data_IF_830459527741
#
_entry.id   IF_830459527741
#
_cell.length_a   1.000
_cell.length_b   1.000
_cell.length_c   1.000
_cell.angle_alpha   90.00
_cell.angle_beta   90.00
_cell.angle_gamma   90.00
#
_symmetry.space_group_name_H-M   'P 1'
#
loop_
_entity.id
_entity.type
_entity.pdbx_description
1 polymer ?
#
# COMPACT_ATOMS: atom_id res chain seq x y z
N UNK A 1 -18.05 -20.34 -41.64
CA UNK A 1 -17.36 -21.59 -41.56
C UNK A 1 -16.55 -21.93 -42.71
N UNK A 2 -15.25 -21.46 -42.31
CA UNK A 2 -14.26 -22.45 -43.01
C UNK A 2 -12.91 -23.19 -42.47
N UNK A 3 -12.86 -24.31 -43.14
CA UNK A 3 -12.55 -25.44 -42.50
C UNK A 3 -10.83 -25.33 -42.81
N UNK A 4 -10.24 -26.49 -41.71
CA UNK A 4 -9.04 -27.11 -42.79
C UNK A 4 -8.35 -27.13 -43.83
N UNK A 5 -7.01 -27.09 -43.91
CA UNK A 5 -6.15 -28.52 -43.85
C UNK A 5 -4.40 -27.97 -43.40
N UNK A 6 -3.61 -28.89 -43.45
CA UNK A 6 -2.17 -29.23 -42.87
C UNK A 6 -1.41 -29.19 -43.91
N UNK A 7 -0.21 -28.43 -43.65
CA UNK A 7 1.29 -28.93 -44.01
C UNK A 7 2.11 -29.23 -42.69
N UNK A 8 2.31 -29.92 -41.94
CA UNK A 8 4.00 -30.63 -41.50
C UNK A 8 4.84 -30.64 -42.87
N UNK A 9 5.96 -29.95 -42.59
CA UNK A 9 7.08 -30.68 -43.03
C UNK A 9 8.71 -30.36 -41.90
N UNK A 10 8.66 -32.06 -41.52
CA UNK A 10 10.23 -31.62 -41.05
C UNK A 10 11.39 -32.03 -41.91
N UNK A 11 12.24 -31.18 -41.68
CA UNK A 11 13.96 -31.73 -42.13
C UNK A 11 14.65 -30.99 -40.79
N UNK A 12 15.53 -32.08 -40.98
CA UNK A 12 16.45 -32.44 -39.73
C UNK A 12 17.88 -32.07 -40.67
N UNK A 13 18.88 -31.49 -39.44
CA UNK A 13 20.32 -31.31 -39.41
C UNK A 13 20.62 -30.57 -40.71
N UNK A 14 21.54 -29.51 -40.08
CA UNK A 14 23.04 -29.41 -39.61
C UNK A 14 23.79 -28.36 -39.34
N UNK A 15 24.64 -28.74 -38.53
CA UNK A 15 25.40 -28.16 -37.45
C UNK A 15 26.36 -27.15 -38.09
N UNK A 16 26.17 -25.47 -37.62
CA UNK A 16 27.58 -24.52 -36.94
C UNK A 16 27.13 -24.41 -35.47
N UNK A 17 28.00 -24.97 -35.25
CA UNK A 17 28.86 -24.06 -33.93
C UNK A 17 28.66 -22.28 -34.10
N UNK A 18 28.28 -21.86 -33.68
CA UNK A 18 28.99 -20.88 -33.11
C UNK A 18 28.04 -20.00 -31.11
N UNK A 19 28.87 -20.55 -30.65
CA UNK A 19 29.32 -20.19 -29.32
C UNK A 19 28.81 -18.68 -28.96
N UNK A 20 27.35 -18.34 -28.43
CA UNK A 20 26.91 -17.45 -28.08
C UNK A 20 26.22 -17.50 -26.26
N UNK A 21 27.94 -17.24 -25.51
CA UNK A 21 27.57 -16.72 -24.06
C UNK A 21 26.27 -16.40 -23.53
N UNK A 22 26.03 -17.95 -22.82
CA UNK A 22 25.09 -17.61 -21.64
C UNK A 22 24.85 -16.63 -21.09
N UNK A 23 23.36 -15.82 -21.16
CA UNK A 23 22.91 -15.24 -20.07
C UNK A 23 23.81 -14.75 -18.71
N UNK A 24 23.69 -13.30 -19.08
CA UNK A 24 24.05 -12.47 -17.66
C UNK A 24 22.34 -12.14 -17.18
N UNK A 25 21.88 -12.50 -16.53
CA UNK A 25 20.76 -12.09 -15.50
C UNK A 25 21.51 -10.45 -15.06
N UNK A 26 20.53 -9.73 -14.92
CA UNK A 26 20.98 -8.67 -14.20
C UNK A 26 20.44 -8.89 -12.61
N UNK A 27 21.69 -9.04 -11.80
CA UNK A 27 21.68 -9.80 -11.06
C UNK A 27 21.97 -8.35 -10.03
N UNK A 28 21.04 -7.72 -9.21
CA UNK A 28 21.38 -6.69 -8.11
C UNK A 28 22.05 -7.16 -6.75
N UNK A 29 23.18 -6.50 -6.62
CA UNK A 29 23.32 -7.10 -5.42
C UNK A 29 23.21 -6.04 -4.58
N UNK A 30 23.40 -6.58 -3.06
CA UNK A 30 22.97 -6.15 -2.10
C UNK A 30 23.71 -5.02 -1.62
N UNK A 31 23.11 -3.57 -1.65
CA UNK A 31 23.98 -2.18 -1.10
C UNK A 31 23.68 -1.83 -0.11
N UNK A 32 22.60 -1.95 0.48
CA UNK A 32 22.31 -1.72 1.86
C UNK A 32 20.69 -2.94 2.80
N UNK A 33 21.57 -3.56 3.90
CA UNK A 33 20.35 -4.09 4.54
C UNK A 33 20.05 -3.99 5.87
N UNK A 34 19.54 -2.69 6.61
CA UNK A 34 19.36 -2.43 7.84
C UNK A 34 18.18 -3.12 8.43
N UNK A 35 17.93 -2.84 9.60
CA UNK A 35 16.45 -3.34 10.29
C UNK A 35 15.51 -2.73 9.40
N UNK A 36 15.63 -1.44 9.14
CA UNK A 36 14.49 -0.65 8.25
C UNK A 36 13.81 -0.89 6.72
N UNK A 37 15.68 -1.04 6.09
CA UNK A 37 15.53 -1.49 4.62
C UNK A 37 16.63 -2.38 3.90
N UNK A 38 15.94 -2.67 2.80
CA UNK A 38 16.94 -3.43 2.15
C UNK A 38 16.72 -2.32 0.51
N UNK A 39 18.16 -2.81 -0.26
CA UNK A 39 18.26 -1.87 -1.06
C UNK A 39 18.94 -2.33 -2.34
N UNK A 40 18.39 -3.45 -3.45
CA UNK A 40 19.49 -3.66 -3.82
C UNK A 40 19.80 -2.71 -5.60
N UNK A 41 21.16 -3.14 -6.11
CA UNK A 41 21.18 -2.48 -7.11
C UNK A 41 22.83 -2.54 -7.47
N UNK A 42 23.44 -1.85 -7.88
CA UNK A 42 25.00 -1.96 -8.86
C UNK A 42 26.36 -2.03 -7.85
N UNK A 43 26.67 -3.18 -7.86
CA UNK A 43 27.58 -3.15 -6.70
C UNK A 43 28.35 -1.69 -6.63
N UNK A 44 28.67 -0.81 -7.50
CA UNK A 44 29.68 0.50 -7.88
C UNK A 44 28.59 1.00 -7.30
N UNK A 45 27.67 1.32 -7.08
CA UNK A 45 26.61 2.62 -6.54
C UNK A 45 26.85 2.07 -5.13
N UNK A 46 26.45 3.63 -4.41
CA UNK A 46 26.69 3.56 -3.21
C UNK A 46 25.16 4.36 -2.76
N UNK A 47 24.58 3.83 -1.91
CA UNK A 47 23.30 4.05 -1.09
C UNK A 47 23.27 4.38 0.38
N UNK A 48 22.50 5.40 0.68
CA UNK A 48 22.13 6.11 2.47
C UNK A 48 20.93 6.26 2.10
N UNK A 49 20.17 5.59 3.22
CA UNK A 49 18.82 6.95 3.82
C UNK A 49 18.98 7.32 5.19
N UNK A 50 18.31 8.42 5.14
CA UNK A 50 18.73 10.24 5.41
C UNK A 50 17.25 10.82 5.82
N UNK A 51 17.57 11.28 6.58
CA UNK A 51 16.40 12.60 7.12
C UNK A 51 16.42 13.43 6.06
N UNK A 52 15.29 14.15 6.08
CA UNK A 52 15.22 15.64 5.23
C UNK A 52 16.29 16.27 5.31
N UNK A 53 16.82 16.51 6.97
CA UNK A 53 17.53 17.47 7.08
C UNK A 53 19.27 17.13 6.52
N UNK A 54 19.30 16.17 6.48
CA UNK A 54 21.21 16.14 6.89
C UNK A 54 21.62 15.83 5.23
N UNK A 55 20.49 16.02 4.10
CA UNK A 55 20.61 16.22 2.17
C UNK A 55 21.63 17.03 2.21
N UNK A 56 21.87 18.23 3.16
CA UNK A 56 23.07 19.12 2.63
C UNK A 56 24.74 18.44 2.59
N UNK A 57 24.72 17.70 3.44
CA UNK A 57 26.07 16.81 4.28
C UNK A 57 26.25 15.68 3.21
N UNK A 58 25.37 15.71 1.95
CA UNK A 58 25.95 14.55 1.02
C UNK A 58 25.60 15.10 -0.57
N UNK A 59 26.46 16.47 -1.07
CA UNK A 59 25.99 17.26 -1.64
C UNK A 59 26.48 16.23 -3.21
N UNK A 60 26.87 15.69 -3.52
CA UNK A 60 27.07 14.61 -4.91
C UNK A 60 26.15 13.36 -5.01
N UNK A 61 25.59 12.97 -4.03
CA UNK A 61 24.56 12.26 -3.65
C UNK A 61 23.56 12.56 -4.78
N UNK A 62 22.52 11.75 -5.18
CA UNK A 62 21.10 12.07 -5.93
C UNK A 62 19.74 11.91 -5.15
N UNK A 63 18.80 11.78 -4.76
CA UNK A 63 17.65 10.93 -4.23
C UNK A 63 17.15 10.38 -5.78
N UNK A 64 16.71 9.12 -4.81
CA UNK A 64 16.34 8.27 -5.22
C UNK A 64 14.88 7.85 -4.97
N UNK A 65 14.73 7.91 -4.01
CA UNK A 65 12.83 7.78 -3.57
C UNK A 65 12.88 8.45 -2.13
N UNK A 66 11.65 8.70 -1.69
CA UNK A 66 11.02 8.92 -0.50
C UNK A 66 9.94 8.17 0.25
N UNK A 67 10.55 7.97 1.21
CA UNK A 67 9.37 6.86 1.93
C UNK A 67 9.24 7.49 3.31
N UNK A 68 7.83 8.09 3.72
CA UNK A 68 7.14 9.09 5.09
C UNK A 68 8.67 10.13 4.79
N UNK A 69 9.17 10.05 6.43
CA UNK A 69 10.43 11.06 6.74
C UNK A 69 11.74 11.08 5.86
N UNK A 70 11.74 9.52 4.98
CA UNK A 70 12.94 9.67 5.13
C UNK A 70 13.57 9.79 3.92
N UNK A 71 14.68 9.79 3.15
CA UNK A 71 15.04 10.19 1.83
C UNK A 71 16.09 8.99 1.34
N UNK A 72 16.04 8.28 0.59
CA UNK A 72 16.84 7.31 -0.02
C UNK A 72 17.62 7.98 -1.37
N UNK A 73 19.02 8.23 -0.89
CA UNK A 73 20.09 8.76 -1.55
C UNK A 73 21.09 7.34 -2.03
N UNK A 74 21.86 8.10 -3.76
CA UNK A 74 22.71 7.26 -4.15
C UNK A 74 23.68 8.33 -5.21
N UNK A 75 24.65 7.14 -5.46
CA UNK A 75 25.88 7.97 -6.48
C UNK A 75 26.03 6.56 -6.65
N UNK A 76 26.82 7.76 -8.13
CA UNK A 76 27.44 6.28 -9.71
C UNK A 76 25.82 5.98 -9.78
N UNK A 77 24.81 6.13 -10.09
CA UNK A 77 23.35 5.96 -10.21
C UNK A 77 22.97 6.52 -11.74
N UNK A 78 22.50 5.27 -12.53
CA UNK A 78 22.15 4.74 -14.02
C UNK A 78 20.30 4.82 -13.76
N UNK A 79 19.73 5.33 -15.01
CA UNK A 79 18.77 4.73 -15.13
C UNK A 79 18.42 3.27 -14.46
N UNK A 80 17.13 2.96 -13.73
CA UNK A 80 16.49 1.99 -13.55
C UNK A 80 17.64 0.68 -12.83
N UNK A 81 18.55 1.49 -11.98
CA UNK A 81 19.33 0.38 -10.92
C UNK A 81 19.36 0.29 -9.80
N UNK A 82 17.83 0.41 -9.30
CA UNK A 82 17.39 -0.31 -7.69
C UNK A 82 16.49 -1.03 -7.59
N UNK A 83 16.23 -1.54 -6.65
CA UNK A 83 14.96 -1.99 -6.03
C UNK A 83 15.02 -1.92 -4.56
N UNK A 84 14.47 -0.76 -4.18
CA UNK A 84 13.77 -0.02 -2.83
C UNK A 84 13.01 -0.51 -2.30
N UNK A 85 13.19 -1.59 -0.61
CA UNK A 85 12.32 -1.87 0.02
C UNK A 85 12.29 -2.04 1.12
N UNK A 86 11.13 -1.05 2.12
CA UNK A 86 11.01 -0.86 3.73
C UNK A 86 10.61 -2.55 3.83
N UNK A 87 11.40 -2.57 4.76
CA UNK A 87 11.09 -3.63 6.08
C UNK A 87 10.19 -3.30 6.69
N UNK A 88 8.42 -4.16 6.84
CA UNK A 88 7.49 -4.04 7.30
C UNK A 88 7.55 -4.79 8.93
N UNK A 89 7.78 -4.05 9.88
CA UNK A 89 7.50 -4.63 11.15
C UNK A 89 7.18 -3.32 12.16
N UNK A 90 5.75 -4.37 12.33
CA UNK A 90 4.85 -3.06 13.41
C UNK A 90 5.07 -3.25 14.73
N UNK A 91 5.12 -2.18 15.44
CA UNK A 91 5.52 -2.19 17.01
C UNK A 91 4.24 -2.03 17.71
N UNK A 92 3.29 -1.73 17.11
CA UNK A 92 1.93 -1.63 17.21
C UNK A 92 0.90 -2.34 16.71
N UNK A 93 -0.14 -2.78 17.43
CA UNK A 93 -1.47 -4.00 17.12
C UNK A 93 -2.73 -3.13 16.93
N UNK A 94 -3.70 -3.82 16.55
CA UNK A 94 -5.08 -3.47 17.03
C UNK A 94 -5.43 -3.91 18.37
N UNK A 95 -4.76 -4.59 19.46
CA UNK A 95 -5.22 -4.27 20.56
C UNK A 95 -4.49 -3.43 21.43
N UNK A 96 -3.90 -2.84 20.71
CA UNK A 96 -3.27 -1.45 21.46
C UNK A 96 -4.31 -0.53 21.41
N UNK A 97 -5.41 -0.57 20.87
CA UNK A 97 -6.93 0.56 20.56
C UNK A 97 -7.69 0.05 20.67
N UNK A 98 -8.19 -0.94 21.45
CA UNK A 98 -9.54 -1.29 21.79
C UNK A 98 -10.67 -0.24 21.83
N UNK A 99 -12.12 -0.60 21.36
CA UNK A 99 -12.91 -0.09 21.26
C UNK A 99 -14.15 -1.22 21.57
N UNK A 100 -15.12 -0.69 22.53
CA UNK A 100 -16.26 -1.55 22.83
C UNK A 100 -17.61 -1.76 21.86
N UNK A 101 -17.83 -3.10 21.31
CA UNK A 101 -18.56 -3.45 20.66
C UNK A 101 -19.81 -3.01 20.74
N UNK A 102 -20.66 -1.64 20.39
CA UNK A 102 -22.09 -1.25 20.88
C UNK A 102 -22.86 -2.40 20.28
N UNK A 103 -24.13 -2.59 20.96
CA UNK A 103 -25.03 -3.78 21.01
C UNK A 103 -26.46 -3.37 20.90
N UNK A 104 -26.55 -1.55 21.40
CA UNK A 104 -27.63 -1.54 20.56
C UNK A 104 -28.60 -1.10 19.59
N UNK A 105 -29.65 -0.88 19.68
CA UNK A 105 -30.33 -0.43 18.07
C UNK A 105 -29.53 0.01 17.28
N UNK A 106 -28.60 -0.08 16.04
CA UNK A 106 -28.07 0.27 15.35
C UNK A 106 -28.92 1.70 14.39
N UNK A 107 -28.42 2.96 14.43
CA UNK A 107 -28.69 4.27 13.67
C UNK A 107 -29.04 3.79 11.87
N UNK A 108 -29.84 4.01 11.12
CA UNK A 108 -29.30 4.23 9.79
C UNK A 108 -28.56 5.51 9.18
N UNK A 109 -27.65 5.47 8.33
CA UNK A 109 -26.84 6.64 7.98
C UNK A 109 -27.97 7.74 7.61
N UNK A 110 -27.82 8.98 8.29
CA UNK A 110 -28.17 10.65 7.58
C UNK A 110 -27.48 10.90 7.39
N UNK A 111 -27.78 10.69 5.63
CA UNK A 111 -26.82 11.70 4.59
C UNK A 111 -27.47 12.94 4.65
N UNK A 112 -28.20 13.85 5.20
CA UNK A 112 -28.29 15.17 5.53
C UNK A 112 -26.66 15.84 6.29
N UNK A 113 -25.88 14.90 6.99
CA UNK A 113 -24.78 15.14 7.81
C UNK A 113 -23.65 15.14 6.67
N UNK A 114 -23.48 14.83 5.41
CA UNK A 114 -23.01 14.71 4.71
C UNK A 114 -23.30 14.61 3.52
N UNK A 115 -23.17 15.74 2.79
CA UNK A 115 -24.59 15.51 1.54
C UNK A 115 -23.40 15.43 0.03
N UNK A 116 -22.45 15.25 0.22
CA UNK A 116 -21.67 14.99 -0.05
C UNK A 116 -20.95 13.02 -0.93
N UNK A 117 -21.71 12.41 -0.26
CA UNK A 117 -21.99 11.26 -0.26
C UNK A 117 -23.14 10.68 -1.03
N UNK A 118 -23.81 11.22 -1.15
CA UNK A 118 -24.93 11.20 -2.13
C UNK A 118 -25.08 10.22 -3.40
N UNK A 119 -24.13 10.21 -3.86
CA UNK A 119 -23.47 9.35 -4.88
C UNK A 119 -23.70 7.79 -4.68
N UNK A 120 -23.35 8.00 -3.62
CA UNK A 120 -22.89 6.89 -3.25
C UNK A 120 -23.93 5.81 -1.83
N UNK A 121 -25.47 6.47 -1.80
CA UNK A 121 -26.21 5.86 -1.09
C UNK A 121 -26.36 4.40 -0.85
N UNK A 122 -26.64 3.78 -1.94
CA UNK A 122 -26.77 2.73 -1.98
C UNK A 122 -25.69 1.31 -0.95
N UNK A 123 -24.74 1.54 -1.71
CA UNK A 123 -23.57 1.46 -1.08
C UNK A 123 -23.26 1.34 0.41
N UNK A 124 -23.60 2.58 1.16
CA UNK A 124 -23.82 3.19 2.19
C UNK A 124 -24.39 2.34 3.25
N UNK A 125 -25.64 2.46 3.04
CA UNK A 125 -26.85 1.20 3.09
C UNK A 125 -26.43 -0.22 3.33
N UNK A 126 -26.44 -0.38 2.10
CA UNK A 126 -25.97 -1.89 1.91
C UNK A 126 -24.77 -2.65 2.87
N UNK A 127 -23.46 -1.33 2.84
CA UNK A 127 -22.15 -2.18 4.39
C UNK A 127 -23.19 -1.48 5.68
N UNK A 128 -23.76 -0.83 5.80
CA UNK A 128 -24.11 -0.46 7.18
C UNK A 128 -25.47 -1.02 7.68
N UNK A 129 -26.02 -2.36 6.33
CA UNK A 129 -26.88 -3.92 6.74
C UNK A 129 -25.95 -4.91 7.26
N UNK A 130 -24.38 -5.11 6.60
CA UNK A 130 -23.80 -5.33 7.25
C UNK A 130 -23.77 -5.46 8.91
N UNK A 131 -24.05 -4.42 9.23
CA UNK A 131 -23.78 -3.86 11.00
C UNK A 131 -22.07 -2.88 11.02
N UNK A 132 -21.68 -3.39 12.41
CA UNK A 132 -20.50 -2.68 13.30
C UNK A 132 -19.55 -3.70 12.29
N UNK A 133 -18.72 -2.59 11.48
CA UNK A 133 -17.22 -3.43 11.24
C UNK A 133 -16.03 -3.01 11.44
N UNK A 134 -15.82 -1.66 12.30
CA UNK A 134 -14.67 -0.68 12.70
C UNK A 134 -14.95 0.43 14.22
N UNK A 135 -14.30 0.17 15.16
CA UNK A 135 -13.91 1.45 15.85
C UNK A 135 -15.35 1.36 17.01
N UNK A 136 -15.92 0.20 17.62
CA UNK A 136 -17.35 -0.27 18.60
C UNK A 136 -18.07 0.46 17.87
N UNK A 137 -18.29 1.09 16.97
CA UNK A 137 -19.78 1.63 16.71
C UNK A 137 -19.56 2.20 15.31
N UNK A 138 -19.05 2.00 14.43
CA UNK A 138 -18.77 2.70 13.04
C UNK A 138 -18.82 1.29 11.89
N UNK A 139 -19.50 1.99 11.04
CA UNK A 139 -19.25 1.25 9.98
C UNK A 139 -18.53 1.68 9.06
N UNK A 140 -17.80 1.15 8.62
CA UNK A 140 -16.78 1.58 7.86
C UNK A 140 -17.09 1.11 6.02
N UNK A 141 -17.19 2.32 5.42
CA UNK A 141 -17.30 1.63 4.05
C UNK A 141 -16.41 2.89 3.20
N UNK A 142 -15.98 1.94 1.75
CA UNK A 142 -15.52 2.07 0.99
C UNK A 142 -15.68 1.99 -0.11
N UNK A 143 -15.27 2.95 -1.31
CA UNK A 143 -15.02 2.59 -2.86
C UNK A 143 -14.00 3.13 -3.38
N UNK A 144 -14.00 2.84 -4.97
CA UNK A 144 -12.96 3.46 -5.69
C UNK A 144 -13.36 4.80 -6.08
N UNK A 145 -12.00 5.56 -6.57
CA UNK A 145 -12.10 7.07 -6.80
C UNK A 145 -11.81 7.11 -8.20
N UNK A 146 -10.76 6.29 -8.72
CA UNK A 146 -10.72 6.08 -10.16
C UNK A 146 -9.07 5.09 -10.03
N UNK A 147 -8.13 4.98 -10.59
CA UNK A 147 -6.56 4.13 -10.80
C UNK A 147 -6.48 3.61 -9.81
N UNK A 148 -5.26 3.69 -8.93
CA UNK A 148 -5.66 2.73 -7.24
C UNK A 148 -6.32 3.76 -6.23
N UNK A 149 -6.82 4.96 -6.56
CA UNK A 149 -7.51 5.73 -5.51
C UNK A 149 -8.74 4.93 -4.88
N UNK A 150 -8.51 4.82 -3.62
CA UNK A 150 -9.76 4.39 -2.78
C UNK A 150 -10.25 5.69 -1.80
N UNK A 151 -11.74 6.19 -1.90
CA UNK A 151 -12.11 6.88 -0.50
C UNK A 151 -13.71 5.96 0.27
N UNK A 152 -13.74 6.62 0.90
CA UNK A 152 -14.93 6.03 2.29
C UNK A 152 -15.17 6.83 3.28
N UNK A 153 -16.02 6.24 3.97
CA UNK A 153 -16.75 6.96 5.21
C UNK A 153 -16.64 5.92 6.46
N UNK A 154 -17.02 6.75 7.50
CA UNK A 154 -17.75 6.14 8.69
C UNK A 154 -18.93 6.43 9.03
N UNK A 155 -20.01 5.52 8.89
CA UNK A 155 -21.16 5.65 9.88
C UNK A 155 -21.09 5.46 10.99
N UNK A 156 -21.33 5.94 11.87
CA UNK A 156 -21.90 6.48 13.30
C UNK A 156 -23.03 5.60 13.69
N UNK A 157 -23.28 4.50 13.89
CA UNK A 157 -23.91 3.29 14.35
C UNK A 157 -24.76 3.70 15.57
N UNK A 158 -24.65 4.78 16.56
CA UNK A 158 -25.64 5.44 17.28
C UNK A 158 -26.18 6.06 16.94
N UNK A 159 -25.63 7.17 15.63
CA UNK A 159 -26.46 8.18 15.32
C UNK A 159 -26.67 8.66 14.21
N UNK A 160 -26.57 7.83 13.17
CA UNK A 160 -26.17 7.84 11.81
C UNK A 160 -25.57 8.81 11.05
N UNK A 161 -24.74 9.71 11.51
CA UNK A 161 -23.77 10.30 11.76
C UNK A 161 -22.47 10.14 10.51
N UNK A 162 -22.38 10.70 9.65
CA UNK A 162 -21.39 10.00 8.42
C UNK A 162 -20.38 11.04 8.28
N UNK A 163 -18.71 10.67 8.61
CA UNK A 163 -17.48 11.29 8.54
C UNK A 163 -16.77 10.90 7.38
N UNK A 164 -16.10 11.97 6.32
CA UNK A 164 -15.19 11.56 5.09
C UNK A 164 -13.81 11.49 5.94
N UNK A 165 -12.78 11.01 5.11
CA UNK A 165 -12.06 10.96 5.73
C UNK A 165 -10.69 9.30 5.60
N UNK A 166 -11.62 8.52 4.72
CA UNK A 166 -10.85 6.90 4.56
C UNK A 166 -10.31 6.87 3.23
N UNK A 167 -9.00 7.61 3.22
CA UNK A 167 -8.48 7.80 1.77
C UNK A 167 -7.58 6.39 1.72
N UNK A 168 -7.07 5.59 0.79
CA UNK A 168 -6.24 4.48 0.60
C UNK A 168 -5.74 4.62 -0.58
N UNK A 169 -4.85 3.83 -1.05
CA UNK A 169 -4.54 3.64 -2.68
C UNK A 169 -4.41 1.86 -2.85
N UNK A 170 -4.50 1.05 -1.89
CA UNK A 170 -4.12 -0.14 -1.41
C UNK A 170 -4.73 -1.20 -0.42
N UNK A 171 -6.15 -0.60 -0.32
CA UNK A 171 -6.91 -1.36 0.77
C UNK A 171 -6.84 -0.74 2.18
N UNK A 172 -7.37 -1.56 2.69
CA UNK A 172 -6.94 -1.13 4.48
C UNK A 172 -7.40 -2.10 5.28
N UNK A 173 -6.60 -2.26 6.48
CA UNK A 173 -6.83 -3.72 7.45
C UNK A 173 -7.61 -2.66 8.74
N UNK A 174 -8.72 -3.07 9.09
CA UNK A 174 -9.12 -2.86 10.23
C UNK A 174 -10.24 -3.87 11.17
N UNK A 175 -10.29 -3.22 12.19
CA UNK A 175 -10.91 -4.66 13.18
C UNK A 175 -12.76 -3.43 13.52
N UNK A 176 -13.32 -4.50 14.21
CA UNK A 176 -14.66 -4.36 14.73
C UNK A 176 -14.67 -3.99 16.76
N UNK A 177 -13.67 -3.92 16.92
CA UNK A 177 -13.02 -4.12 18.61
C UNK A 177 -11.85 -3.17 18.34
N UNK A 178 -11.82 -2.39 17.24
CA UNK A 178 -10.07 -2.01 17.70
C UNK A 178 -10.22 -0.18 16.93
N UNK A 179 -10.34 1.21 17.43
CA UNK A 179 -10.22 2.48 16.47
C UNK A 179 -8.90 2.13 15.34
N UNK A 180 -8.09 1.77 15.92
CA UNK A 180 -6.76 1.66 14.42
C UNK A 180 -7.44 1.66 13.16
N UNK A 181 -6.83 2.05 12.39
CA UNK A 181 -6.51 1.50 10.64
C UNK A 181 -5.45 1.45 10.14
N UNK A 182 -5.19 0.67 9.28
CA UNK A 182 -3.60 0.37 8.61
C UNK A 182 -4.11 0.65 7.04
N UNK A 183 -3.41 1.81 6.58
CA UNK A 183 -4.36 2.04 5.17
C UNK A 183 -3.05 1.47 4.96
N UNK A 184 -3.51 1.27 3.08
CA UNK A 184 -2.27 0.54 2.28
C UNK A 184 -2.11 -1.07 2.28
N UNK A 185 -2.23 -1.03 2.75
CA UNK A 185 -2.24 -2.74 3.79
C UNK A 185 -1.71 -3.63 2.26
N UNK A 186 -2.32 -3.68 1.06
CA UNK A 186 -2.06 -3.97 0.06
C UNK A 186 -0.47 -4.29 -0.65
N UNK A 187 0.41 -2.89 -0.29
CA UNK A 187 1.73 -2.89 -0.44
C UNK A 187 2.59 -4.01 -0.08
N UNK A 188 2.00 -4.40 1.30
CA UNK A 188 2.93 -5.38 2.18
C UNK A 188 3.14 -6.66 1.30
N UNK A 189 4.29 -7.05 1.03
CA UNK A 189 4.41 -8.45 0.32
C UNK A 189 4.56 -9.18 1.66
N UNK A 190 3.20 -10.51 1.06
CA UNK A 190 2.56 -10.65 2.35
C UNK A 190 4.06 -12.23 2.85
N UNK A 191 4.91 -12.49 1.89
CA UNK A 191 5.65 -14.04 2.10
C UNK A 191 7.11 -13.49 2.91
N UNK A 192 7.45 -11.91 2.28
CA UNK A 192 8.73 -11.28 2.88
C UNK A 192 8.45 -10.24 3.82
N UNK A 193 7.43 -9.99 3.76
CA UNK A 193 7.10 -8.47 4.89
C UNK A 193 8.09 -7.25 4.39
N UNK A 194 8.08 -7.43 3.10
CA UNK A 194 8.39 -5.91 2.31
C UNK A 194 7.66 -5.49 1.97
N UNK A 195 8.22 -3.91 1.86
CA UNK A 195 7.19 -2.82 1.25
C UNK A 195 7.87 -2.18 0.19
N UNK A 196 7.86 -2.45 -0.83
CA UNK A 196 8.27 -1.56 -2.53
C UNK A 196 8.14 -0.17 -2.19
N UNK A 197 9.23 0.59 -2.36
CA UNK A 197 9.10 1.79 -2.41
C UNK A 197 8.20 2.51 -3.78
N UNK A 198 7.14 2.73 -3.82
CA UNK A 198 6.50 3.33 -4.68
C UNK A 198 5.63 4.62 -4.12
N UNK A 199 5.09 5.61 -4.87
CA UNK A 199 4.39 6.83 -5.09
C UNK A 199 3.19 6.32 -4.25
N UNK A 200 2.63 5.30 -4.05
CA UNK A 200 1.44 5.21 -3.59
C UNK A 200 1.21 3.66 -2.53
N UNK A 201 2.81 3.16 -2.27
CA UNK A 201 3.10 2.02 -1.70
C UNK A 201 3.10 2.24 0.19
N UNK A 202 3.17 3.88 0.45
CA UNK A 202 3.46 3.75 1.71
C UNK A 202 1.59 3.21 2.57
N UNK A 203 2.67 2.55 2.87
CA UNK A 203 1.29 2.20 4.70
C UNK A 203 1.99 2.38 5.61
N UNK A 204 0.51 3.20 6.15
CA UNK A 204 0.25 4.14 7.57
C UNK A 204 -1.07 3.66 9.02
N UNK A 205 -0.23 3.87 9.60
CA UNK A 205 -1.44 3.41 11.06
C UNK A 205 -1.50 4.97 11.53
N UNK A 206 -3.48 4.46 11.63
CA UNK A 206 -4.52 5.64 12.41
C UNK A 206 -5.20 5.17 12.74
N UNK A 207 -5.07 6.01 14.01
CA UNK A 207 -6.25 5.74 15.42
C UNK A 207 -7.55 6.84 14.61
N UNK A 208 -8.73 6.27 14.70
CA UNK A 208 -9.70 6.82 15.09
C UNK A 208 -10.27 7.77 16.23
N UNK A 209 -10.55 9.39 16.20
CA UNK A 209 -10.74 10.23 17.53
C UNK A 209 -12.35 10.17 17.45
N UNK A 210 -13.30 9.60 16.90
CA UNK A 210 -14.57 10.27 16.91
C UNK A 210 -14.89 11.10 16.00
N UNK A 211 -13.70 11.88 15.64
CA UNK A 211 -14.23 12.83 14.10
C UNK A 211 -13.06 13.15 13.32
N UNK A 212 -11.87 12.83 13.31
CA UNK A 212 -11.31 12.59 12.36
C UNK A 212 -10.25 11.23 12.29
N UNK A 213 -9.18 10.79 11.39
CA UNK A 213 -7.76 9.91 11.77
C UNK A 213 -7.03 10.77 12.20
N UNK A 214 -6.34 10.28 13.25
CA UNK A 214 -4.48 10.85 13.59
C UNK A 214 -3.61 9.77 12.86
N UNK A 215 -2.58 10.33 12.60
CA UNK A 215 -1.59 8.98 12.18
C UNK A 215 -0.66 8.76 13.30
N UNK A 216 -0.26 7.14 13.60
CA UNK A 216 0.67 6.74 14.66
C UNK A 216 2.05 6.89 13.63
N UNK A 217 3.00 7.16 14.64
CA UNK A 217 4.61 6.77 14.49
C UNK A 217 4.81 5.00 14.58
#
# INVERSE_FOLDING_TARGET
MLSCQQKKKNLNNEILNTTRTSHGKNQFDTLLNTQDYLILGNKLSKVKVISKNDIKNFPSYKTLAHYQSDIIIGENTSHNSFKIYRKYHPKISFKDFPADVFKGQLADPDFSTNPDVKSFITRIKNECANGINFAGHYTLVTWGCGSTCQSGVLVDRKTGKIFSGVDTSLGSKFKKDSKMIIKNVGAINTTTNLIEVCAYCEVSHHIWTGTMFKKIK
#
